data_IF_017430391165
#
_entry.id   IF_017430391165
#
_cell.length_a   1.000
_cell.length_b   1.000
_cell.length_c   1.000
_cell.angle_alpha   90.00
_cell.angle_beta   90.00
_cell.angle_gamma   90.00
#
_symmetry.space_group_name_H-M   'P 1'
#
loop_
_entity.id
_entity.type
_entity.pdbx_description
1 polymer ?
#
# COMPACT_ATOMS: atom_id res chain seq x y z
N UNK A 1 -3.79 54.04 8.85
CA UNK A 1 -3.12 52.92 8.22
C UNK A 1 -1.81 52.55 8.49
N UNK A 2 -0.83 53.36 9.69
CA UNK A 2 0.45 52.08 9.64
C UNK A 2 0.11 51.11 10.98
N UNK A 3 -0.88 50.81 11.80
CA UNK A 3 -1.15 50.22 12.15
C UNK A 3 -1.45 48.22 11.77
N UNK A 4 -2.33 48.78 10.11
CA UNK A 4 -2.37 46.94 9.16
C UNK A 4 -1.34 46.70 9.13
N UNK A 5 0.05 46.92 8.78
CA UNK A 5 1.19 46.96 8.33
C UNK A 5 1.84 45.65 9.40
N UNK A 6 1.66 45.78 10.15
CA UNK A 6 2.25 45.20 11.37
C UNK A 6 1.04 43.99 12.17
N UNK A 7 0.11 43.81 11.78
CA UNK A 7 -0.90 42.52 11.72
C UNK A 7 -0.20 41.55 10.81
N UNK A 8 0.12 41.36 9.46
CA UNK A 8 0.21 41.02 8.47
C UNK A 8 1.61 40.61 8.70
N UNK A 9 2.29 40.76 9.16
CA UNK A 9 3.70 40.29 9.13
C UNK A 9 4.36 39.11 10.53
N UNK A 10 2.74 38.94 11.14
CA UNK A 10 2.32 37.68 12.34
C UNK A 10 1.49 36.32 12.01
N UNK A 11 1.51 36.68 10.98
CA UNK A 11 0.46 35.63 9.96
C UNK A 11 1.18 34.49 9.11
N UNK A 12 2.96 34.94 8.95
CA UNK A 12 3.61 34.30 8.62
C UNK A 12 4.55 33.01 8.89
N UNK A 13 3.95 33.33 10.96
CA UNK A 13 5.00 32.25 11.34
C UNK A 13 3.96 30.71 11.42
N UNK A 14 4.16 30.16 10.61
CA UNK A 14 3.64 28.67 10.61
C UNK A 14 4.84 27.89 11.85
N UNK A 15 4.16 27.96 12.86
CA UNK A 15 4.65 26.94 13.64
C UNK A 15 4.26 25.70 13.40
N UNK A 16 5.89 25.21 12.52
CA UNK A 16 5.47 23.25 12.39
C UNK A 16 5.72 22.84 14.10
N UNK A 17 4.63 22.45 14.82
CA UNK A 17 4.87 21.62 15.80
C UNK A 17 5.14 20.50 15.46
N UNK A 18 6.39 20.43 16.13
CA UNK A 18 7.23 18.86 15.62
C UNK A 18 7.16 18.27 16.82
N UNK A 19 6.00 17.29 16.94
CA UNK A 19 5.81 16.28 17.72
C UNK A 19 6.86 15.43 17.94
N UNK A 20 7.47 15.32 19.05
CA UNK A 20 8.28 14.22 19.73
C UNK A 20 8.09 12.87 19.95
N UNK A 21 7.90 11.85 19.54
CA UNK A 21 7.49 10.67 19.80
C UNK A 21 8.81 9.91 20.90
N UNK A 22 8.52 9.71 21.73
CA UNK A 22 9.54 9.17 22.96
C UNK A 22 8.78 7.79 23.70
N UNK A 23 9.92 6.99 23.84
CA UNK A 23 9.38 5.23 24.19
C UNK A 23 9.82 5.82 26.21
N UNK A 24 8.73 5.78 26.80
CA UNK A 24 8.91 5.46 28.19
C UNK A 24 8.45 4.74 28.93
N UNK A 25 9.33 3.62 29.52
CA UNK A 25 8.73 1.90 29.99
C UNK A 25 7.82 1.14 28.96
N UNK A 26 8.31 1.35 27.62
CA UNK A 26 7.70 0.42 26.80
C UNK A 26 6.61 1.27 26.28
N UNK A 27 6.33 2.24 26.46
CA UNK A 27 4.85 3.32 26.04
C UNK A 27 5.47 4.41 25.46
N UNK A 28 4.60 4.48 24.28
CA UNK A 28 5.14 5.64 23.12
C UNK A 28 4.57 7.11 23.41
N UNK A 29 5.22 7.84 24.29
CA UNK A 29 4.70 9.29 24.34
C UNK A 29 4.47 10.31 23.54
N UNK A 30 4.12 11.23 23.49
CA UNK A 30 4.05 12.41 22.29
C UNK A 30 4.73 13.81 23.24
N UNK A 31 5.52 14.31 22.93
CA UNK A 31 6.07 15.62 23.43
C UNK A 31 6.53 16.69 22.58
N UNK A 32 5.91 17.73 22.52
CA UNK A 32 6.05 18.95 21.61
C UNK A 32 7.67 19.25 22.32
N UNK A 33 8.26 18.60 22.98
CA UNK A 33 9.90 18.94 23.30
C UNK A 33 10.86 17.56 23.09
N UNK A 34 11.98 17.76 22.50
CA UNK A 34 12.51 16.94 22.35
C UNK A 34 12.89 15.47 23.77
N UNK A 35 12.39 14.58 23.59
CA UNK A 35 12.76 13.76 25.40
C UNK A 35 13.38 12.68 25.07
N UNK A 36 14.90 12.53 25.72
CA UNK A 36 15.59 11.65 25.36
C UNK A 36 16.51 11.62 24.21
N UNK A 37 17.68 10.63 24.21
CA UNK A 37 18.28 10.50 22.89
C UNK A 37 18.19 10.43 22.06
N UNK A 38 17.03 9.47 21.97
CA UNK A 38 16.03 8.58 21.06
C UNK A 38 14.83 9.48 20.38
N UNK A 39 14.82 10.95 20.70
CA UNK A 39 13.77 11.23 20.24
C UNK A 39 13.48 11.40 18.32
N UNK A 40 12.51 10.76 17.95
CA UNK A 40 12.07 11.01 16.72
C UNK A 40 11.26 12.46 16.56
N UNK A 41 11.21 12.70 16.30
CA UNK A 41 10.96 13.70 15.23
C UNK A 41 9.61 13.18 14.27
N UNK A 42 8.42 13.42 15.40
CA UNK A 42 7.17 13.04 13.90
C UNK A 42 6.80 14.51 13.42
N UNK A 43 8.03 15.15 12.37
CA UNK A 43 7.08 15.68 11.29
C UNK A 43 5.77 15.79 11.18
N UNK A 44 4.99 16.93 11.50
CA UNK A 44 3.82 16.85 10.62
C UNK A 44 3.69 17.61 9.13
N UNK A 45 4.57 16.35 8.46
CA UNK A 45 4.47 16.76 7.19
C UNK A 45 3.63 16.90 6.29
N UNK A 46 3.34 18.09 5.64
CA UNK A 46 2.38 18.58 4.82
C UNK A 46 2.93 17.46 3.24
N UNK A 47 4.31 18.02 3.53
CA UNK A 47 4.95 17.13 1.85
C UNK A 47 4.86 15.82 2.50
N UNK A 48 3.89 15.04 1.35
CA UNK A 48 3.29 13.55 1.65
C UNK A 48 5.43 12.71 0.72
N UNK A 49 6.20 13.16 1.33
CA UNK A 49 7.21 12.14 0.76
C UNK A 49 6.85 11.34 -0.68
N UNK A 50 7.02 11.00 -1.52
CA UNK A 50 6.89 9.78 -2.61
C UNK A 50 8.26 9.44 -3.18
N UNK A 51 8.00 7.93 -3.43
CA UNK A 51 9.18 7.78 -3.88
C UNK A 51 8.63 7.01 -5.09
N UNK A 52 10.21 6.79 -6.14
CA UNK A 52 9.56 6.12 -7.75
C UNK A 52 10.43 4.61 -7.35
N UNK A 53 9.56 4.06 -7.94
CA UNK A 53 9.70 2.48 -7.93
C UNK A 53 10.28 2.00 -9.53
N UNK A 54 10.86 1.09 -9.93
CA UNK A 54 11.65 0.41 -11.04
C UNK A 54 10.09 -0.01 -11.87
N UNK A 55 10.30 0.05 -13.04
CA UNK A 55 9.30 -0.67 -13.78
C UNK A 55 9.36 -2.31 -13.81
N UNK A 56 11.11 -2.44 -13.83
CA UNK A 56 11.49 -3.76 -13.56
C UNK A 56 10.93 -4.63 -11.72
N UNK A 57 10.70 -6.02 -11.88
CA UNK A 57 10.15 -6.54 -10.84
C UNK A 57 11.62 -7.28 -10.04
N UNK A 58 11.82 -6.62 -9.45
CA UNK A 58 13.28 -7.19 -8.81
C UNK A 58 13.13 -6.69 -7.17
N UNK A 59 14.29 -7.50 -6.71
CA UNK A 59 14.39 -6.74 -4.83
C UNK A 59 14.09 -5.60 -4.44
N UNK A 60 14.47 -4.78 -5.28
CA UNK A 60 14.43 -3.12 -5.20
C UNK A 60 12.81 -2.46 -4.96
N UNK A 61 12.16 -3.09 -6.31
CA UNK A 61 10.87 -3.25 -6.66
C UNK A 61 9.98 -3.48 -5.16
N UNK A 62 10.84 -4.67 -4.79
CA UNK A 62 9.38 -5.35 -3.81
C UNK A 62 10.00 -4.96 -2.45
N UNK A 63 11.43 -4.41 -1.87
CA UNK A 63 11.90 -3.94 -0.73
C UNK A 63 10.64 -2.49 -0.70
N UNK A 64 11.28 -1.67 -1.99
CA UNK A 64 10.39 -0.49 -1.69
C UNK A 64 8.89 -0.06 -1.59
N UNK A 65 7.91 -1.21 -2.11
CA UNK A 65 6.94 -1.73 -1.61
C UNK A 65 6.48 -1.69 -0.23
N UNK A 66 7.37 -2.88 0.38
CA UNK A 66 7.12 -3.56 1.32
C UNK A 66 7.00 -2.21 2.51
N UNK A 67 8.58 -1.24 2.26
CA UNK A 67 9.13 -0.57 3.16
C UNK A 67 7.78 0.93 3.24
N UNK A 68 7.03 0.92 1.75
CA UNK A 68 5.72 1.95 2.07
C UNK A 68 4.56 0.89 2.72
N UNK A 69 4.78 -0.23 2.36
CA UNK A 69 3.42 -0.61 3.28
C UNK A 69 3.65 -1.19 4.69
N UNK A 70 5.27 -1.03 5.33
CA UNK A 70 5.27 -1.21 6.91
C UNK A 70 5.15 0.45 7.32
N UNK A 71 5.16 1.62 6.37
CA UNK A 71 4.95 3.04 7.27
C UNK A 71 2.95 3.06 7.20
N UNK A 72 2.71 1.90 6.34
CA UNK A 72 1.20 2.57 6.55
C UNK A 72 0.39 1.24 7.85
N UNK A 73 1.05 0.83 8.58
CA UNK A 73 0.90 0.44 9.80
C UNK A 73 -0.04 0.63 10.60
N UNK A 74 -0.43 2.13 11.00
CA UNK A 74 -1.33 2.78 11.85
C UNK A 74 -2.62 2.43 10.86
N UNK A 75 -2.15 2.89 9.36
CA UNK A 75 -3.87 2.68 8.80
C UNK A 75 -4.75 1.30 9.15
N UNK A 76 -3.86 0.20 9.62
CA UNK A 76 -4.33 -1.17 9.04
C UNK A 76 -4.89 -0.74 10.80
N UNK A 77 -4.76 0.28 11.69
CA UNK A 77 -4.84 -0.17 13.29
C UNK A 77 -6.20 0.42 13.52
N UNK A 78 -6.58 2.13 12.94
CA UNK A 78 -6.99 3.06 12.81
C UNK A 78 -8.13 2.47 12.91
N UNK A 79 -8.64 1.47 11.74
CA UNK A 79 -9.84 0.89 11.42
C UNK A 79 -9.78 -0.73 12.32
N UNK A 80 -9.34 -1.08 13.15
CA UNK A 80 -9.50 -1.88 14.50
C UNK A 80 -9.82 -1.65 15.38
N UNK A 81 -9.21 -0.37 15.90
CA UNK A 81 -9.61 -0.46 17.81
C UNK A 81 -11.21 0.29 17.80
N UNK A 82 -12.04 0.09 17.07
CA UNK A 82 -13.55 0.87 17.10
C UNK A 82 -14.43 -0.74 16.81
N UNK A 83 -14.05 -2.28 17.22
CA UNK A 83 -15.19 -3.16 17.14
C UNK A 83 -14.26 -3.94 17.76
N UNK A 84 -15.10 -4.78 18.67
CA UNK A 84 -15.18 -6.41 19.19
C UNK A 84 -15.42 -7.11 18.23
N UNK A 85 -16.27 -6.48 16.68
CA UNK A 85 -16.31 -8.05 15.93
C UNK A 85 -15.79 -7.62 14.08
N UNK A 86 -15.15 -8.45 13.64
CA UNK A 86 -14.36 -8.10 12.25
C UNK A 86 -15.55 -8.53 11.24
N UNK A 87 -16.29 -7.53 11.30
CA UNK A 87 -16.75 -7.83 10.00
C UNK A 87 -16.78 -7.63 8.36
N UNK A 88 -16.43 -8.43 7.65
CA UNK A 88 -15.80 -8.38 6.68
C UNK A 88 -16.10 -6.62 5.34
N UNK A 89 -16.56 -5.96 6.22
CA UNK A 89 -17.03 -4.16 5.93
C UNK A 89 -15.51 -3.59 5.93
N UNK A 90 -15.47 -4.07 7.74
CA UNK A 90 -13.67 -3.70 8.53
C UNK A 90 -12.89 -3.72 7.91
N UNK A 91 -12.81 -5.28 7.60
CA UNK A 91 -11.39 -5.71 6.65
C UNK A 91 -11.08 -4.89 5.32
N UNK A 92 -12.40 -4.73 4.33
CA UNK A 92 -12.56 -4.38 3.47
C UNK A 92 -11.67 -2.65 3.60
N UNK A 93 -12.13 -2.34 4.58
CA UNK A 93 -11.97 -0.54 4.69
C UNK A 93 -10.19 -0.60 5.20
N UNK A 94 -10.13 -1.64 6.05
CA UNK A 94 -8.72 -1.23 6.17
C UNK A 94 -7.41 -1.36 5.30
N UNK A 95 -8.12 -2.23 4.40
CA UNK A 95 -6.96 -2.97 3.72
C UNK A 95 -7.27 -2.04 2.13
N UNK A 96 -8.07 -1.30 2.13
CA UNK A 96 -8.11 -0.18 0.58
C UNK A 96 -7.31 0.92 1.41
N UNK A 97 -7.79 0.92 2.84
CA UNK A 97 -7.01 2.20 3.36
C UNK A 97 -5.06 2.36 3.36
N UNK A 98 -4.35 1.14 3.62
CA UNK A 98 -3.28 0.48 3.51
C UNK A 98 -2.92 0.91 1.69
N UNK A 99 -4.06 -0.26 0.90
CA UNK A 99 -3.63 0.21 -0.28
C UNK A 99 -3.59 1.51 -1.07
N UNK A 100 -4.74 2.43 -0.57
CA UNK A 100 -4.64 4.00 -1.04
C UNK A 100 -3.01 4.67 -0.54
N UNK A 101 -2.69 4.23 0.86
CA UNK A 101 -1.64 4.76 1.52
C UNK A 101 -0.18 4.14 0.31
N UNK A 102 -0.21 2.96 0.17
CA UNK A 102 1.16 2.54 -0.85
C UNK A 102 0.79 3.61 -2.16
N UNK A 103 -0.32 3.62 -2.94
CA UNK A 103 -0.31 4.30 -4.38
C UNK A 103 -0.22 5.72 -3.80
N UNK A 104 -0.39 6.35 -3.20
CA UNK A 104 -0.32 7.63 -2.85
C UNK A 104 1.40 8.14 -2.59
N UNK A 105 2.10 7.37 -2.29
CA UNK A 105 3.38 7.19 -1.85
C UNK A 105 4.08 6.81 -2.93
N UNK A 106 3.88 6.87 -3.79
CA UNK A 106 4.47 6.09 -5.32
C UNK A 106 4.49 7.35 -6.49
N UNK A 107 5.12 8.16 -6.45
CA UNK A 107 5.37 9.10 -7.16
C UNK A 107 4.87 8.43 -8.93
N UNK A 108 5.29 7.85 -9.16
CA UNK A 108 5.61 7.44 -10.64
C UNK A 108 4.62 6.11 -10.84
N UNK A 109 3.47 5.74 -9.92
CA UNK A 109 2.73 4.89 -9.96
C UNK A 109 1.76 4.67 -11.11
N UNK A 110 1.20 5.48 -12.01
CA UNK A 110 0.06 5.44 -13.00
C UNK A 110 1.33 5.18 -14.33
N UNK A 111 2.36 5.26 -14.31
CA UNK A 111 3.18 5.12 -15.10
C UNK A 111 3.52 3.86 -15.42
N UNK A 112 3.69 2.45 -14.12
CA UNK A 112 4.35 1.67 -13.57
C UNK A 112 3.57 0.54 -13.51
N UNK A 113 2.05 1.33 -13.30
CA UNK A 113 1.10 0.38 -13.45
C UNK A 113 0.01 -0.12 -15.06
N UNK A 114 0.91 1.01 -15.97
CA UNK A 114 0.62 0.59 -17.45
C UNK A 114 1.68 0.04 -18.08
N UNK A 115 2.73 -0.25 -17.34
CA UNK A 115 3.92 -1.13 -17.70
C UNK A 115 4.24 -2.21 -17.26
N UNK A 116 3.60 -2.22 -16.34
CA UNK A 116 4.08 -3.31 -15.19
C UNK A 116 2.40 -3.61 -14.36
N UNK A 117 1.35 -4.56 -15.02
CA UNK A 117 0.31 -5.02 -14.51
C UNK A 117 0.38 -5.81 -13.68
N UNK A 118 1.68 -6.52 -12.96
CA UNK A 118 1.72 -6.70 -11.53
C UNK A 118 1.71 -5.78 -10.11
N UNK A 119 1.80 -4.40 -10.42
CA UNK A 119 1.78 -3.65 -9.72
C UNK A 119 0.89 -3.46 -8.63
N UNK A 120 -0.67 -3.43 -9.15
CA UNK A 120 -1.86 -3.58 -8.14
C UNK A 120 -1.74 -5.01 -7.35
N UNK A 121 -1.76 -6.30 -8.38
CA UNK A 121 -1.54 -7.14 -7.69
C UNK A 121 -0.79 -7.87 -6.33
N UNK A 122 0.71 -6.72 -6.35
CA UNK A 122 1.26 -6.78 -5.37
C UNK A 122 1.05 -5.91 -4.32
N UNK A 123 0.82 -4.74 -4.96
CA UNK A 123 0.34 -3.91 -3.60
C UNK A 123 -1.14 -4.43 -3.05
N UNK A 124 -2.13 -5.05 -3.26
CA UNK A 124 -3.07 -5.65 -3.01
C UNK A 124 -2.78 -6.88 -2.07
N UNK A 125 -1.59 -7.59 -2.46
CA UNK A 125 -1.34 -9.04 -1.90
C UNK A 125 -0.26 -8.49 -0.54
N UNK A 126 0.06 -7.49 -0.53
CA UNK A 126 1.03 -6.49 0.95
C UNK A 126 0.10 -5.91 1.14
N UNK A 127 -0.85 -5.10 1.30
CA UNK A 127 -2.07 -4.89 1.50
C UNK A 127 -2.70 -5.56 3.04
N UNK A 128 -2.94 -7.25 2.09
CA UNK A 128 -3.62 -7.88 2.93
C UNK A 128 -2.81 -8.61 4.32
N UNK A 129 -1.52 -8.84 3.70
CA UNK A 129 -0.28 -9.58 4.76
C UNK A 129 0.19 -8.28 5.64
N UNK A 130 -0.21 -7.06 5.54
CA UNK A 130 -0.26 -6.38 6.86
C UNK A 130 -1.30 -6.19 7.51
N UNK A 131 -2.24 -6.02 6.86
CA UNK A 131 -3.51 -6.01 7.68
C UNK A 131 -3.59 -7.06 8.84
N UNK A 132 -3.10 -8.39 8.23
CA UNK A 132 -3.68 -9.54 9.05
C UNK A 132 -2.14 -9.40 9.90
N UNK A 133 -1.13 -9.21 9.75
CA UNK A 133 0.14 -8.89 11.00
C UNK A 133 -0.76 -7.51 11.82
N UNK A 134 -0.92 -6.61 11.28
CA UNK A 134 -1.48 -5.39 12.52
C UNK A 134 -2.70 -5.94 13.06
N UNK A 135 -3.48 -6.73 12.64
CA UNK A 135 -4.37 -7.29 13.44
C UNK A 135 -3.97 -8.43 14.91
N UNK A 136 -2.70 -8.99 14.63
CA UNK A 136 -2.15 -9.60 15.54
C UNK A 136 -1.69 -8.73 16.49
N UNK A 137 -0.42 -7.77 15.71
CA UNK A 137 0.26 -6.68 16.39
C UNK A 137 -0.29 -5.44 16.37
N UNK A 138 -0.77 -5.27 16.65
CA UNK A 138 -1.61 -3.73 16.92
C UNK A 138 -0.22 -2.52 17.19
N UNK A 139 0.78 -2.89 17.58
CA UNK A 139 1.36 -1.99 18.27
C UNK A 139 3.01 -2.67 17.90
N UNK A 140 3.21 -2.66 16.47
CA UNK A 140 4.43 -3.26 16.46
C UNK A 140 6.15 -2.37 17.17
N UNK A 141 6.68 -3.27 17.18
CA UNK A 141 8.27 -2.89 17.64
C UNK A 141 8.55 -2.80 16.39
N UNK A 142 10.09 -2.16 16.18
CA UNK A 142 10.84 -1.80 15.58
C UNK A 142 11.55 -2.75 14.47
N UNK A 143 12.01 -4.13 15.61
CA UNK A 143 12.29 -5.28 14.87
C UNK A 143 11.36 -5.62 14.05
N UNK A 144 9.79 -6.29 14.45
CA UNK A 144 8.72 -6.54 13.92
C UNK A 144 7.99 -6.05 12.84
N UNK A 145 8.49 -4.21 12.52
CA UNK A 145 8.39 -3.47 11.37
C UNK A 145 9.50 -4.54 10.54
N UNK A 146 10.70 -4.39 10.83
CA UNK A 146 11.71 -4.98 10.22
C UNK A 146 11.42 -6.77 9.09
N UNK A 147 11.33 -7.54 10.44
CA UNK A 147 10.83 -8.67 10.25
C UNK A 147 9.61 -8.79 8.98
N UNK A 148 8.87 -7.99 9.04
CA UNK A 148 7.49 -7.87 8.10
C UNK A 148 8.28 -7.25 7.11
N UNK A 149 9.45 -6.15 7.00
CA UNK A 149 9.39 -5.80 5.65
C UNK A 149 10.84 -6.81 4.89
N UNK A 150 11.34 -7.28 5.65
CA UNK A 150 12.47 -8.46 5.26
C UNK A 150 11.78 -9.76 4.38
N UNK A 151 10.15 -9.97 5.70
CA UNK A 151 9.50 -11.29 4.57
C UNK A 151 8.29 -10.61 3.66
N UNK A 152 8.07 -9.57 3.66
CA UNK A 152 7.18 -9.23 2.59
C UNK A 152 7.63 -9.03 0.98
N UNK A 153 9.12 -9.38 0.59
CA UNK A 153 9.61 -9.58 -0.51
C UNK A 153 9.14 -10.62 -1.40
N UNK A 154 8.87 -11.45 -0.38
CA UNK A 154 8.72 -12.82 -1.15
C UNK A 154 6.95 -12.49 -1.39
N UNK A 155 6.41 -12.37 -0.47
CA UNK A 155 4.94 -12.14 -0.83
C UNK A 155 4.66 -11.05 -2.64
N UNK A 156 5.57 -10.36 -2.57
CA UNK A 156 5.46 -9.21 -3.51
C UNK A 156 6.01 -10.22 -5.07
N UNK A 157 7.14 -11.07 -4.82
CA UNK A 157 7.45 -11.82 -6.46
C UNK A 157 6.65 -13.05 -6.15
N UNK A 158 5.97 -13.52 -5.23
CA UNK A 158 4.93 -14.62 -5.59
C UNK A 158 3.74 -14.52 -6.19
N UNK A 159 3.48 -13.37 -5.98
CA UNK A 159 2.49 -12.35 -6.47
C UNK A 159 2.45 -12.32 -7.56
N UNK A 160 4.18 -11.74 -8.08
CA UNK A 160 4.34 -11.58 -9.69
C UNK A 160 4.51 -12.54 -10.23
N UNK A 161 5.18 -13.90 -9.52
CA UNK A 161 5.28 -15.23 -10.40
C UNK A 161 4.03 -15.87 -11.05
N UNK A 162 2.74 -16.14 -9.78
CA UNK A 162 1.56 -16.79 -10.15
C UNK A 162 1.31 -15.85 -11.51
N UNK A 163 1.42 -14.76 -11.69
CA UNK A 163 0.51 -14.17 -13.16
C UNK A 163 1.38 -14.59 -13.95
N UNK A 164 3.08 -14.32 -13.97
CA UNK A 164 3.71 -14.61 -15.08
C UNK A 164 2.94 -16.30 -15.43
N UNK A 165 2.72 -17.26 -14.54
CA UNK A 165 2.52 -18.59 -14.48
C UNK A 165 1.93 -18.84 -15.67
N UNK A 166 0.23 -17.66 -15.49
CA UNK A 166 -0.90 -17.83 -15.59
C UNK A 166 -0.92 -17.16 -17.34
N UNK A 167 0.12 -16.43 -17.47
CA UNK A 167 0.18 -15.61 -19.12
C UNK A 167 0.36 -16.54 -19.84
N UNK A 168 1.69 -17.36 -19.58
CA UNK A 168 2.36 -18.41 -20.81
C UNK A 168 1.66 -19.50 -20.94
N UNK A 169 0.78 -19.72 -19.67
CA UNK A 169 -0.45 -20.80 -19.72
C UNK A 169 -1.47 -20.43 -21.04
N UNK A 170 -1.96 -19.16 -20.87
CA UNK A 170 -2.93 -18.79 -21.99
C UNK A 170 -2.24 -18.16 -23.43
N UNK A 171 -1.35 -17.95 -23.44
CA UNK A 171 -0.72 -17.82 -24.52
C UNK A 171 0.08 -19.41 -24.94
N UNK A 172 -0.03 -20.20 -24.45
CA UNK A 172 0.74 -21.66 -24.79
C UNK A 172 -0.71 -22.63 -25.32
N UNK A 173 -2.15 -22.20 -25.29
CA UNK A 173 -2.63 -23.25 -25.84
C UNK A 173 -2.95 -23.34 -27.36
N UNK A 174 -2.59 -24.04 -27.93
CA UNK A 174 -3.09 -24.10 -29.05
C UNK A 174 -4.08 -25.05 -29.42
N UNK A 175 -5.04 -23.02 -29.82
CA UNK A 175 -6.72 -23.70 -30.23
C UNK A 175 -7.57 -24.84 -30.39
N UNK A 176 -8.05 -25.09 -29.50
CA UNK A 176 -8.65 -26.34 -29.82
C UNK A 176 -9.91 -25.92 -30.68
N UNK A 177 -9.67 -26.18 -31.73
CA UNK A 177 -11.04 -25.79 -33.23
C UNK A 177 -12.12 -25.60 -32.31
N UNK A 178 -13.28 -25.24 -32.48
CA UNK A 178 -14.51 -25.05 -32.47
C UNK A 178 -14.98 -26.14 -32.50
N UNK A 179 -15.91 -27.07 -32.16
CA UNK A 179 -16.83 -27.59 -32.86
C UNK A 179 -17.88 -27.13 -34.19
N UNK A 180 -17.92 -27.52 -35.24
CA UNK A 180 -18.12 -26.76 -36.55
C UNK A 180 -19.85 -26.29 -36.57
N UNK A 181 -20.28 -25.28 -36.01
CA UNK A 181 -21.83 -25.28 -36.95
C UNK A 181 -21.93 -26.39 -37.68
N UNK A 182 -22.93 -27.02 -38.21
CA UNK A 182 -23.00 -28.39 -38.53
C UNK A 182 -24.09 -26.96 -39.66
N UNK A 183 -23.70 -26.75 -40.93
CA UNK A 183 -24.81 -26.38 -41.85
C UNK A 183 -25.61 -27.67 -42.15
N UNK A 184 -26.76 -27.53 -41.89
CA UNK A 184 -27.98 -28.42 -42.75
C UNK A 184 -28.86 -27.81 -43.44
N UNK A 185 -28.38 -27.59 -44.60
CA UNK A 185 -29.55 -27.18 -45.88
C UNK A 185 -30.08 -28.60 -45.73
N UNK A 186 -31.26 -28.61 -45.92
CA UNK A 186 -32.37 -29.54 -46.81
C UNK A 186 -33.33 -28.52 -47.14
N UNK A 187 -33.39 -28.45 -48.10
CA UNK A 187 -34.60 -28.44 -49.49
C UNK A 187 -34.48 -29.97 -49.94
N UNK A 188 -36.05 -29.84 -49.50
CA UNK A 188 -36.82 -30.54 -51.12
C UNK A 188 -38.09 -29.71 -51.18
N UNK A 189 -38.67 -29.22 -52.30
CA UNK A 189 -38.32 -30.37 -53.58
C UNK A 189 -40.11 -29.49 -54.08
N UNK A 190 -40.32 -28.94 -55.16
CA UNK A 190 -41.07 -28.60 -56.27
C UNK A 190 -42.75 -30.09 -55.96
N UNK A 191 -43.59 -29.33 -55.71
CA UNK A 191 -44.54 -29.35 -57.00
C UNK A 191 -45.50 -27.95 -56.68
#
# INVERSE_FOLDING_TARGET
MRYLIALTLLCSLTAHAEVFMCEENGHKIFSQQPCGRNAQSLTLDNEVQKITIPDEIDEEYARNICTLAAKAWDKATVTNRSAYDSTTYQERAAIEGIHRYIRDRIANYGQVARRNPYLETSVAAVSRSLWMLARAVPNPTADQIGEFTDGCGKTVMESAARLYGKDKKDKGAPGKAAPGLRSTRSLPGTY
#
